data_IF_041572649634
#
_entry.id   IF_041572649634
#
_cell.length_a   1.000
_cell.length_b   1.000
_cell.length_c   1.000
_cell.angle_alpha   90.00
_cell.angle_beta   90.00
_cell.angle_gamma   90.00
#
_symmetry.space_group_name_H-M   'P 1'
#
loop_
_entity.id
_entity.type
_entity.pdbx_description
1 polymer ?
#
# COMPACT_ATOMS: atom_id res chain seq x y z
N UNK A 1 23.06 16.86 9.60
CA UNK A 1 22.44 15.91 8.49
C UNK A 1 22.07 17.19 8.03
N UNK A 2 21.75 17.75 6.64
CA UNK A 2 21.23 18.53 5.37
C UNK A 2 20.12 17.52 4.92
N UNK A 3 19.12 18.12 5.55
CA UNK A 3 17.10 17.27 4.94
C UNK A 3 17.51 17.64 3.74
N UNK A 4 17.46 16.42 2.80
CA UNK A 4 17.59 16.71 1.53
C UNK A 4 16.10 16.84 0.53
N UNK A 5 16.03 18.10 -0.06
CA UNK A 5 14.80 18.60 -0.84
C UNK A 5 14.56 17.63 -1.63
N UNK A 6 12.88 17.29 -0.99
CA UNK A 6 12.05 16.20 -1.79
C UNK A 6 12.00 16.93 -3.14
N UNK A 7 11.72 15.75 -4.08
CA UNK A 7 11.72 16.07 -5.45
C UNK A 7 10.23 17.25 -5.59
N UNK A 8 9.41 16.66 -5.31
CA UNK A 8 8.40 17.90 -5.26
C UNK A 8 9.04 19.50 -5.06
N UNK A 9 10.31 19.71 -4.48
CA UNK A 9 10.42 20.86 -3.85
C UNK A 9 11.55 21.62 -4.44
N UNK A 10 12.30 20.47 -5.74
CA UNK A 10 13.01 21.16 -6.52
C UNK A 10 12.10 22.11 -7.76
N UNK A 11 12.90 23.54 -7.40
CA UNK A 11 12.29 24.32 -9.32
C UNK A 11 13.00 23.44 -10.23
N UNK A 12 12.69 24.03 -11.35
CA UNK A 12 12.95 23.24 -13.00
C UNK A 12 14.20 23.31 -13.35
N UNK A 13 15.41 24.41 -12.77
CA UNK A 13 16.44 24.42 -12.79
C UNK A 13 16.85 23.30 -12.27
N UNK A 14 16.95 22.83 -10.73
CA UNK A 14 17.19 22.62 -9.58
C UNK A 14 17.52 20.53 -10.41
N UNK A 15 15.49 20.84 -11.01
CA UNK A 15 15.45 19.06 -11.52
C UNK A 15 16.20 18.88 -13.28
N UNK A 16 16.43 19.98 -13.98
CA UNK A 16 17.43 19.92 -14.91
C UNK A 16 18.63 19.40 -14.53
N UNK A 17 19.31 20.29 -13.70
CA UNK A 17 20.63 19.92 -13.08
C UNK A 17 20.77 18.78 -12.47
N UNK A 18 20.01 17.81 -11.96
CA UNK A 18 19.90 17.01 -11.29
C UNK A 18 19.74 15.89 -12.20
N UNK A 19 18.82 15.56 -12.86
CA UNK A 19 18.19 14.38 -13.62
C UNK A 19 18.24 14.76 -15.54
N UNK A 20 18.88 15.69 -16.11
CA UNK A 20 18.89 15.63 -17.42
C UNK A 20 20.65 15.99 -17.64
N UNK A 21 21.34 15.21 -18.15
CA UNK A 21 22.26 14.98 -18.60
C UNK A 21 22.71 15.55 -19.99
N UNK A 22 24.19 15.51 -20.14
CA UNK A 22 24.65 16.59 -21.29
C UNK A 22 24.14 16.55 -22.77
N UNK A 23 23.86 15.27 -23.06
CA UNK A 23 23.23 14.99 -24.31
C UNK A 23 21.78 14.96 -24.39
N UNK A 24 20.90 15.34 -23.36
CA UNK A 24 19.69 16.08 -23.26
C UNK A 24 18.34 14.72 -22.72
N UNK A 25 19.32 13.78 -22.67
CA UNK A 25 18.51 12.98 -22.18
C UNK A 25 18.32 12.47 -20.57
N UNK A 26 17.25 12.13 -20.52
CA UNK A 26 16.91 12.47 -18.54
C UNK A 26 16.75 11.15 -18.13
N UNK A 27 17.82 11.11 -17.29
CA UNK A 27 17.64 9.91 -16.07
C UNK A 27 16.29 9.43 -15.51
N UNK A 28 15.94 8.58 -16.20
CA UNK A 28 14.12 8.43 -15.63
C UNK A 28 14.67 7.21 -14.05
N UNK A 29 15.65 6.93 -14.22
CA UNK A 29 16.23 6.17 -12.91
C UNK A 29 16.37 7.13 -11.88
N UNK A 30 15.41 7.70 -11.17
CA UNK A 30 15.01 8.71 -10.04
C UNK A 30 15.77 7.64 -9.46
N UNK A 31 16.67 7.48 -8.43
CA UNK A 31 17.43 7.09 -7.36
C UNK A 31 16.15 7.92 -6.59
N UNK A 32 17.11 7.23 -4.90
CA UNK A 32 17.27 7.42 -3.81
C UNK A 32 15.18 8.30 -3.18
N UNK A 33 15.10 9.13 -3.89
CA UNK A 33 14.50 10.19 -3.85
C UNK A 33 13.10 10.36 -4.41
N UNK A 34 12.60 9.33 -5.18
CA UNK A 34 11.37 8.95 -5.61
C UNK A 34 10.99 7.47 -4.48
N UNK A 35 12.00 6.60 -4.37
CA UNK A 35 11.97 5.53 -4.27
C UNK A 35 11.65 6.02 -2.33
N UNK A 36 12.06 6.61 -1.73
CA UNK A 36 12.29 6.81 -0.31
C UNK A 36 11.06 7.21 0.18
N UNK A 37 10.55 8.33 -1.10
CA UNK A 37 9.29 9.40 -0.82
C UNK A 37 8.11 8.57 -1.11
N UNK A 38 8.27 7.56 -1.90
CA UNK A 38 6.79 6.71 -2.33
C UNK A 38 6.71 5.36 -1.55
N UNK A 39 7.77 5.25 -0.84
CA UNK A 39 8.16 3.64 -0.09
C UNK A 39 8.48 4.22 1.68
N UNK A 40 7.93 5.13 2.44
CA UNK A 40 8.71 5.86 3.67
C UNK A 40 8.03 5.09 4.31
N UNK A 41 6.96 4.84 4.04
CA UNK A 41 6.06 3.96 5.72
C UNK A 41 5.97 2.65 5.12
N UNK A 42 6.68 2.00 4.34
CA UNK A 42 6.81 0.54 4.43
C UNK A 42 8.05 -0.29 3.91
N UNK A 43 8.59 0.86 3.80
CA UNK A 43 10.25 0.86 3.06
C UNK A 43 11.20 -0.37 4.49
N UNK A 44 11.06 -1.57 4.26
CA UNK A 44 12.07 -2.50 4.56
C UNK A 44 13.44 -1.78 4.63
N UNK A 45 14.10 -2.35 4.84
CA UNK A 45 15.93 -2.16 4.41
C UNK A 45 16.05 -1.72 3.17
N UNK A 46 16.64 -0.38 2.72
CA UNK A 46 16.72 0.27 2.04
C UNK A 46 17.69 -0.64 0.69
N UNK A 47 18.45 -1.77 1.28
CA UNK A 47 19.84 -2.00 0.63
C UNK A 47 18.69 -3.44 -0.20
N UNK A 48 16.94 -3.81 0.55
CA UNK A 48 16.29 -4.98 -0.37
C UNK A 48 15.27 -3.93 -1.38
N UNK A 49 15.43 -2.57 -1.20
CA UNK A 49 14.96 -2.26 -2.63
C UNK A 49 15.86 -2.03 -3.77
N UNK A 50 16.96 -2.10 -3.91
CA UNK A 50 18.01 -2.34 -5.21
C UNK A 50 17.76 -3.56 -5.59
N UNK A 51 17.65 -4.23 -5.19
CA UNK A 51 17.14 -5.55 -5.80
C UNK A 51 16.21 -5.57 -6.42
N UNK A 52 16.34 -6.46 -8.41
CA UNK A 52 15.32 -6.14 -8.97
C UNK A 52 14.35 -7.50 -8.79
N UNK A 53 14.20 -8.25 -7.78
CA UNK A 53 13.23 -9.34 -7.45
C UNK A 53 12.30 -8.59 -6.18
N UNK A 54 13.10 -7.70 -5.78
CA UNK A 54 12.23 -6.88 -4.65
C UNK A 54 11.62 -5.45 -5.11
N UNK A 55 11.42 -5.08 -6.19
CA UNK A 55 10.72 -4.19 -6.46
C UNK A 55 9.30 -3.81 -5.75
N UNK A 56 8.76 -2.78 -6.38
CA UNK A 56 7.31 -2.04 -5.57
C UNK A 56 5.88 -3.26 -4.79
N UNK A 57 5.84 -4.41 -5.48
CA UNK A 57 5.16 -5.25 -5.44
C UNK A 57 5.09 -5.91 -4.41
N UNK A 58 6.80 -5.65 -3.55
CA UNK A 58 6.90 -6.31 -2.32
C UNK A 58 7.22 -5.23 -1.02
N UNK A 59 6.23 -4.45 -1.27
CA UNK A 59 6.15 -3.69 -0.01
C UNK A 59 5.97 -4.31 1.26
N UNK A 60 6.21 -4.33 2.08
CA UNK A 60 6.27 -5.54 3.24
C UNK A 60 5.54 -4.88 4.57
N UNK A 61 5.78 -3.47 4.92
CA UNK A 61 5.71 -2.56 5.82
C UNK A 61 6.79 -2.63 6.58
N UNK A 62 6.62 -1.91 7.58
CA UNK A 62 8.08 -2.24 8.46
C UNK A 62 7.44 -2.73 9.93
N UNK A 63 8.61 -3.89 10.18
CA UNK A 63 7.92 -4.51 11.60
C UNK A 63 9.64 -4.59 12.44
N UNK A 64 8.79 -4.74 13.98
CA UNK A 64 10.32 -5.05 14.83
C UNK A 64 10.32 -6.25 15.04
N UNK A 65 11.88 -6.65 15.07
CA UNK A 65 11.53 -7.90 15.53
C UNK A 65 10.70 -8.90 16.60
N UNK A 66 10.76 -8.26 17.64
CA UNK A 66 9.53 -8.94 18.42
C UNK A 66 7.99 -8.22 18.64
N UNK A 67 7.61 -7.71 17.19
CA UNK A 67 6.52 -7.57 16.76
C UNK A 67 5.22 -8.36 17.19
N UNK A 68 4.48 -7.66 18.03
CA UNK A 68 3.00 -8.74 18.49
C UNK A 68 2.52 -9.13 17.21
N UNK A 69 2.14 -10.48 17.07
CA UNK A 69 1.53 -11.09 16.20
C UNK A 69 0.12 -10.97 16.37
N UNK A 70 -0.83 -10.52 15.17
CA UNK A 70 -2.34 -10.73 15.22
C UNK A 70 -2.67 -11.54 14.47
N UNK A 71 -3.81 -12.07 14.52
CA UNK A 71 -4.36 -13.19 13.52
C UNK A 71 -5.73 -12.23 12.41
N UNK A 72 -5.45 -12.32 11.25
CA UNK A 72 -6.32 -11.89 10.66
C UNK A 72 -6.99 -13.13 9.83
N UNK A 73 -8.76 -12.77 9.95
CA UNK A 73 -9.59 -13.46 8.91
C UNK A 73 -9.89 -12.61 7.71
N UNK A 74 -9.74 -13.46 6.93
CA UNK A 74 -10.10 -12.83 5.66
C UNK A 74 -11.06 -14.05 4.88
N UNK A 75 -12.70 -13.17 4.60
CA UNK A 75 -13.50 -13.98 3.94
C UNK A 75 -13.55 -13.57 2.55
N UNK A 76 -13.53 -14.48 1.68
CA UNK A 76 -13.70 -14.13 0.37
C UNK A 76 -15.27 -14.11 -0.02
N UNK A 77 -15.87 -12.62 -0.45
CA UNK A 77 -16.97 -12.34 -0.39
C UNK A 77 -17.86 -13.55 -1.65
N UNK A 78 -16.92 -13.69 -2.43
CA UNK A 78 -17.81 -15.09 -3.90
C UNK A 78 -17.71 -15.83 -3.27
N UNK A 79 -17.03 -16.76 -2.79
CA UNK A 79 -16.77 -18.04 -2.41
C UNK A 79 -17.46 -18.65 -0.76
N UNK A 80 -16.98 -17.51 0.09
CA UNK A 80 -17.40 -17.68 1.61
C UNK A 80 -15.74 -18.45 1.80
N UNK A 81 -14.49 -18.49 1.21
CA UNK A 81 -14.07 -18.85 1.89
C UNK A 81 -12.88 -18.35 2.69
N UNK A 82 -12.73 -18.84 3.99
CA UNK A 82 -12.01 -18.18 5.00
C UNK A 82 -10.57 -18.47 5.05
N UNK A 83 -9.69 -17.50 5.07
CA UNK A 83 -8.44 -17.19 5.35
C UNK A 83 -8.15 -17.01 6.63
N UNK A 84 -7.47 -17.66 7.27
CA UNK A 84 -6.54 -17.26 8.67
C UNK A 84 -5.12 -17.22 8.18
N UNK A 85 -4.77 -15.55 8.73
CA UNK A 85 -3.20 -15.21 8.69
C UNK A 85 -2.45 -15.08 9.88
N UNK A 86 -1.07 -15.24 10.10
CA UNK A 86 -0.33 -14.34 11.05
C UNK A 86 0.04 -13.47 10.28
N UNK A 87 0.14 -11.98 10.97
CA UNK A 87 0.41 -11.11 10.67
C UNK A 87 1.62 -10.31 11.77
N UNK A 88 2.41 -10.06 11.47
CA UNK A 88 3.27 -8.91 12.58
C UNK A 88 2.73 -7.68 12.14
N UNK A 89 2.89 -6.84 13.58
CA UNK A 89 2.41 -5.88 13.56
C UNK A 89 3.89 -4.87 12.60
N UNK A 90 3.17 -3.85 12.27
CA UNK A 90 3.93 -3.20 10.97
C UNK A 90 4.08 -3.86 9.82
N UNK A 91 4.03 -4.98 9.17
CA UNK A 91 3.11 -5.52 8.34
C UNK A 91 2.03 -5.37 6.97
N UNK A 92 2.39 -5.45 6.02
CA UNK A 92 0.92 -5.31 5.29
C UNK A 92 0.40 -6.68 5.12
N UNK A 93 -1.03 -6.01 5.19
CA UNK A 93 -1.31 -7.99 5.35
C UNK A 93 -1.63 -8.65 4.11
N UNK A 94 -1.30 -7.99 3.06
CA UNK A 94 -1.52 -8.07 1.36
C UNK A 94 -0.12 -9.08 1.94
N UNK A 95 1.05 -8.38 2.21
CA UNK A 95 2.08 -9.09 1.56
C UNK A 95 2.04 -10.46 2.40
N UNK A 96 2.38 -10.85 3.80
CA UNK A 96 1.91 -11.25 4.82
C UNK A 96 1.28 -12.49 4.75
N UNK A 97 0.02 -12.50 3.23
CA UNK A 97 -0.69 -13.37 3.21
C UNK A 97 -0.04 -14.16 2.12
N UNK A 98 0.30 -13.31 0.72
CA UNK A 98 1.42 -14.08 0.31
C UNK A 98 2.31 -14.81 0.24
N UNK A 99 3.77 -14.27 1.44
CA UNK A 99 4.35 -15.16 2.08
C UNK A 99 3.66 -16.04 2.70
N UNK A 100 2.77 -16.61 3.12
CA UNK A 100 1.89 -17.50 3.32
C UNK A 100 0.89 -17.98 2.46
N UNK A 101 1.39 -18.51 1.04
CA UNK A 101 0.37 -18.61 -0.33
C UNK A 101 -0.60 -18.48 -0.60
N UNK A 102 -1.38 -17.79 -0.09
CA UNK A 102 -2.65 -16.87 -0.63
C UNK A 102 -2.84 -16.09 -1.53
N UNK A 103 -3.49 -16.17 -2.68
CA UNK A 103 -3.23 -15.13 -3.42
C UNK A 103 -5.09 -14.53 -2.94
N UNK A 104 -4.51 -12.88 -2.82
CA UNK A 104 -5.88 -12.20 -2.66
C UNK A 104 -5.86 -11.41 -3.80
N UNK A 105 -6.88 -10.47 -4.16
CA UNK A 105 -7.13 -9.54 -5.25
C UNK A 105 -6.14 -8.40 -4.96
N UNK A 106 -5.00 -7.73 -5.92
CA UNK A 106 -4.59 -6.90 -6.02
C UNK A 106 -3.80 -6.07 -7.48
N UNK A 107 -3.86 -5.05 -7.63
CA UNK A 107 -2.94 -4.74 -8.50
C UNK A 107 -1.94 -3.64 -8.43
N UNK A 108 -2.10 -2.13 -7.65
CA UNK A 108 -1.10 -1.05 -7.69
C UNK A 108 -0.17 -1.25 -6.65
N UNK A 109 -1.17 -2.20 -5.42
CA UNK A 109 0.40 -2.61 -4.02
C UNK A 109 0.30 -1.28 -3.58
N UNK A 110 0.04 -0.05 -3.58
CA UNK A 110 0.47 0.93 -2.88
C UNK A 110 -0.90 1.94 -2.78
N UNK A 111 -2.25 1.24 -2.32
CA UNK A 111 -2.55 2.32 -1.93
C UNK A 111 -3.37 2.89 -2.67
N UNK A 112 -3.51 2.94 -4.12
CA UNK A 112 -4.27 3.96 -4.66
C UNK A 112 -5.38 3.22 -5.68
N UNK A 113 -5.35 2.48 -5.70
CA UNK A 113 -6.25 1.42 -6.55
C UNK A 113 -7.94 0.73 -5.25
N UNK A 114 -8.67 0.40 -6.13
CA UNK A 114 -9.95 -0.05 -4.76
C UNK A 114 -9.33 -1.96 -5.10
N UNK A 115 -8.70 -2.49 -5.64
CA UNK A 115 -8.57 -4.34 -5.80
C UNK A 115 -8.72 -5.06 -4.67
N UNK A 116 -7.80 -4.38 -3.79
CA UNK A 116 -7.50 -5.13 -2.59
C UNK A 116 -8.26 -4.56 -1.61
N UNK A 117 -9.36 -4.09 -1.73
CA UNK A 117 -10.45 -3.34 -0.47
C UNK A 117 -11.22 -4.49 0.29
N UNK A 118 -11.46 -4.62 1.55
CA UNK A 118 -12.14 -5.41 2.25
C UNK A 118 -12.50 -4.62 3.08
N UNK A 119 -14.17 -5.15 3.99
CA UNK A 119 -14.59 -4.57 4.86
C UNK A 119 -14.51 -4.95 6.25
N UNK A 120 -13.85 -4.36 7.07
CA UNK A 120 -13.48 -4.86 8.01
C UNK A 120 -14.87 -4.68 9.00
N UNK A 121 -15.04 -6.06 9.69
CA UNK A 121 -15.89 -6.72 10.54
C UNK A 121 -15.53 -6.44 11.70
N UNK A 122 -14.16 -6.97 12.03
CA UNK A 122 -13.76 -7.16 13.53
C UNK A 122 -12.38 -6.42 13.81
N UNK A 123 -12.33 -5.71 14.99
CA UNK A 123 -10.85 -4.95 15.14
C UNK A 123 -10.33 -4.08 14.54
N UNK A 124 -9.11 -3.41 15.04
CA UNK A 124 -8.50 -2.10 14.08
C UNK A 124 -7.58 -2.53 13.18
N UNK A 125 -7.08 -1.81 12.81
CA UNK A 125 -5.90 -1.80 11.83
C UNK A 125 -5.84 0.36 11.37
N UNK A 126 -4.09 0.45 10.60
CA UNK A 126 -3.79 1.42 10.25
C UNK A 126 -4.00 1.53 8.82
N UNK A 127 -3.81 2.49 8.12
CA UNK A 127 -3.83 2.37 6.67
C UNK A 127 -3.45 3.96 6.37
N UNK A 128 -2.22 4.96 6.65
CA UNK A 128 -2.16 6.09 6.41
C UNK A 128 -1.78 5.94 4.99
N UNK A 129 -1.78 5.22 4.23
CA UNK A 129 -1.18 5.63 2.80
C UNK A 129 -2.34 4.95 1.91
N UNK A 130 -3.82 4.53 2.40
CA UNK A 130 -4.67 4.15 1.45
C UNK A 130 -5.70 5.73 0.99
N UNK A 131 -4.96 5.85 0.19
CA UNK A 131 -5.37 7.30 -1.09
C UNK A 131 -6.61 6.62 -1.79
N UNK A 132 -7.02 5.31 -2.18
CA UNK A 132 -7.68 4.87 -3.10
C UNK A 132 -9.20 4.80 -2.44
N UNK A 133 -9.30 4.55 -1.35
CA UNK A 133 -10.71 5.15 -0.30
C UNK A 133 -10.50 6.19 0.64
N UNK A 134 -11.64 7.30 0.59
CA UNK A 134 -11.94 8.31 1.22
C UNK A 134 -11.66 7.68 2.87
N UNK A 135 -11.77 9.10 3.47
CA UNK A 135 -11.72 8.94 4.97
C UNK A 135 -12.94 8.42 5.54
N UNK A 136 -14.48 9.16 4.64
CA UNK A 136 -15.65 8.47 5.06
C UNK A 136 -16.01 6.98 5.07
N UNK A 137 -15.72 6.25 3.68
CA UNK A 137 -15.11 4.57 3.33
C UNK A 137 -14.31 4.43 4.47
N UNK A 138 -13.32 4.59 5.08
CA UNK A 138 -12.46 4.43 6.25
C UNK A 138 -13.50 4.19 7.17
N UNK A 139 -14.16 5.29 7.62
CA UNK A 139 -14.99 5.86 8.97
C UNK A 139 -15.74 4.58 8.66
N UNK A 140 -16.41 3.91 7.93
CA UNK A 140 -16.98 2.75 7.65
C UNK A 140 -16.53 1.17 7.74
N UNK A 141 -15.08 1.73 7.49
CA UNK A 141 -14.40 0.21 7.85
C UNK A 141 -13.65 -0.04 7.06
N UNK A 142 -14.01 0.35 5.83
CA UNK A 142 -13.11 -0.05 4.45
C UNK A 142 -11.45 0.01 4.52
N UNK A 143 -10.83 -0.87 3.73
CA UNK A 143 -9.27 -1.09 4.12
C UNK A 143 -8.69 -1.56 3.00
N UNK A 144 -7.72 -1.20 2.56
CA UNK A 144 -6.74 -1.26 1.36
C UNK A 144 -5.60 -2.43 2.04
N UNK A 145 -5.33 -3.63 1.95
CA UNK A 145 -4.85 -4.46 2.19
C UNK A 145 -3.48 -4.03 1.95
N UNK A 146 -3.02 -4.11 0.87
CA UNK A 146 -1.53 -3.69 0.30
C UNK A 146 -0.53 -2.54 1.25
N UNK A 147 -1.40 -2.01 2.10
CA UNK A 147 -1.16 -0.90 3.13
C UNK A 147 -1.68 -0.96 4.24
N UNK A 148 -2.16 -1.73 4.71
CA UNK A 148 -2.89 -1.93 6.13
C UNK A 148 -2.07 -2.53 6.77
N UNK A 149 -2.34 -2.08 8.12
CA UNK A 149 -1.36 -3.20 9.39
C UNK A 149 -2.38 -3.36 10.72
N UNK A 150 -2.39 -4.69 10.56
CA UNK A 150 -2.92 -5.10 11.95
C UNK A 150 -2.05 -4.00 13.44
N UNK A 151 -4.02 -3.97 13.85
CA UNK A 151 -2.89 -3.14 15.07
C UNK A 151 -3.99 -3.95 16.05
N UNK A 152 -4.66 -4.86 15.84
CA UNK A 152 -5.42 -5.62 16.71
C UNK A 152 -5.54 -6.82 15.93
N UNK A 153 -6.35 -8.21 16.60
CA UNK A 153 -6.87 -9.32 15.87
C UNK A 153 -8.31 -8.85 14.92
N UNK A 154 -8.00 -9.39 13.01
CA UNK A 154 -8.75 -8.48 12.49
C UNK A 154 -10.14 -9.51 12.09
N UNK A 155 -11.24 -9.25 11.46
CA UNK A 155 -11.74 -10.08 10.63
C UNK A 155 -12.47 -9.23 9.40
N UNK A 156 -12.36 -9.82 8.28
CA UNK A 156 -12.60 -8.52 7.32
C UNK A 156 -13.16 -9.05 6.29
N UNK A 157 -14.15 -8.76 5.23
CA UNK A 157 -14.62 -9.51 3.95
C UNK A 157 -14.15 -8.80 2.62
N UNK A 158 -13.33 -9.34 2.15
CA UNK A 158 -13.17 -9.07 0.40
C UNK A 158 -14.43 -8.61 -0.09
N UNK A 159 -13.99 -6.99 -1.19
CA UNK A 159 -15.09 -6.82 -1.47
C UNK A 159 -15.10 -6.84 -3.59
N UNK A 160 -16.23 -6.46 -3.84
CA UNK A 160 -16.44 -6.21 -5.54
C UNK A 160 -15.23 -4.98 -5.56
N UNK A 161 -15.08 -4.90 -6.76
CA UNK A 161 -14.04 -3.61 -7.52
C UNK A 161 -14.74 -2.83 -7.68
N UNK A 162 -15.82 -3.34 -8.41
CA UNK A 162 -16.47 -2.28 -9.25
C UNK A 162 -17.45 -1.62 -8.16
N UNK A 163 -18.09 -2.29 -7.11
CA UNK A 163 -19.07 -2.01 -6.37
C UNK A 163 -18.34 -0.45 -5.51
N UNK A 164 -17.30 -0.81 -4.52
CA UNK A 164 -16.00 0.10 -4.03
C UNK A 164 -15.61 1.34 -4.83
N UNK A 165 -15.49 1.03 -6.04
CA UNK A 165 -15.06 1.76 -7.01
C UNK A 165 -16.36 3.04 -7.08
N UNK A 166 -17.80 2.20 -7.38
CA UNK A 166 -18.61 2.75 -7.36
C UNK A 166 -18.88 3.85 -6.17
N UNK A 167 -18.88 3.50 -5.14
CA UNK A 167 -18.94 3.97 -3.84
C UNK A 167 -17.94 5.21 -3.63
N UNK A 168 -16.84 5.00 -3.94
CA UNK A 168 -15.66 5.78 -4.10
C UNK A 168 -15.78 7.23 -5.01
N UNK A 169 -16.04 7.01 -6.34
CA UNK A 169 -15.89 7.72 -7.08
C UNK A 169 -17.23 8.13 -8.16
N UNK A 170 -18.81 6.90 -7.79
CA UNK A 170 -19.54 7.28 -8.55
C UNK A 170 -20.30 8.52 -8.38
N UNK A 171 -20.86 8.96 -7.30
CA UNK A 171 -21.20 10.25 -6.92
C UNK A 171 -20.92 11.33 -8.19
N UNK A 172 -19.43 11.29 -7.88
CA UNK A 172 -18.40 12.40 -9.01
C UNK A 172 -19.18 12.11 -10.58
N UNK A 173 -18.96 11.04 -11.08
CA UNK A 173 -19.23 10.65 -12.56
C UNK A 173 -20.30 10.32 -12.89
N UNK A 174 -20.98 9.77 -11.95
CA UNK A 174 -22.56 9.48 -11.98
C UNK A 174 -23.43 10.55 -12.29
N UNK A 175 -23.00 11.98 -12.53
CA UNK A 175 -24.16 13.48 -12.76
C UNK A 175 -23.30 13.72 -13.97
N UNK A 176 -22.55 13.10 -14.96
CA UNK A 176 -22.09 13.33 -16.28
C UNK A 176 -23.18 12.57 -17.09
#
# INVERSE_FOLDING_TARGET
>A
VKARKSIANLTTEEWKKKYVNKDGTVDLFMEDDFNVASRKAGAGDYDTLINVENVAWQNKGSSEVDAPIRNVKITDHETGEVLELDVPEGRYILFEAEQQGWELPNACRMGCCTKCAVKVTKGSLEQIEALGVSKEMRDEGYALLCVAHATSDIECITQDEEEVYMKQFGEVFGKL
#
